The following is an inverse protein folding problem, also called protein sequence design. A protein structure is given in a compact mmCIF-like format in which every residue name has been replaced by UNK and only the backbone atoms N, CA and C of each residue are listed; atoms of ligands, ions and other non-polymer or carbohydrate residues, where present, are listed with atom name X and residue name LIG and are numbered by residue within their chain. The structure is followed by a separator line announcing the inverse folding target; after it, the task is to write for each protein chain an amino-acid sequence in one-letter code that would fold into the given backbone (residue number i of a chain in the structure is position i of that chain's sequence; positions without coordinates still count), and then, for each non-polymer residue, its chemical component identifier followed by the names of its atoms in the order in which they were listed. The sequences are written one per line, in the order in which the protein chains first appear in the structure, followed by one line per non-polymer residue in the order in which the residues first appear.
data_IF_414238017973
#
_entry.id   IF_414238017973
#
_cell.length_a   1.000
_cell.length_b   1.000
_cell.length_c   1.000
_cell.angle_alpha   90.00
_cell.angle_beta   90.00
_cell.angle_gamma   90.00
#
_symmetry.space_group_name_H-M   'P 1'
#
loop_
_entity.id
_entity.type
_entity.pdbx_description
1 polymer ?
#
# COMPACT_ATOMS: atom_id res chain seq x y z
N UNK A 1 14.35 30.55 -4.17
CA UNK A 1 14.03 29.52 -4.71
C UNK A 1 13.83 28.14 -3.76
N UNK A 2 12.50 27.84 -3.77
CA UNK A 2 12.45 26.40 -3.40
C UNK A 2 12.20 25.01 -4.50
N UNK A 3 13.14 24.14 -3.86
CA UNK A 3 13.42 22.94 -3.96
C UNK A 3 13.31 22.01 -3.09
N UNK A 4 12.29 20.96 -3.41
CA UNK A 4 11.74 19.60 -3.08
C UNK A 4 12.44 18.60 -3.25
N UNK A 5 13.73 17.83 -2.45
CA UNK A 5 13.78 16.58 -2.60
C UNK A 5 13.75 15.65 -2.10
N UNK A 6 13.20 14.37 -2.65
CA UNK A 6 12.69 12.83 -2.11
C UNK A 6 14.06 12.35 -2.58
N UNK A 7 14.28 11.47 -1.47
CA UNK A 7 15.12 10.16 -2.64
C UNK A 7 14.83 9.55 -3.51
N UNK A 8 13.17 8.95 -3.60
CA UNK A 8 12.25 8.71 -4.55
C UNK A 8 11.38 9.66 -4.92
N UNK A 9 11.91 10.17 -6.80
CA UNK A 9 10.88 11.52 -7.27
C UNK A 9 9.10 11.11 -7.32
N UNK A 10 9.26 9.63 -7.46
CA UNK A 10 7.75 9.07 -7.46
C UNK A 10 6.71 9.54 -6.58
N UNK A 11 7.58 10.20 -5.39
CA UNK A 11 7.07 10.55 -4.08
C UNK A 11 6.42 12.21 -4.35
N UNK A 12 7.05 12.95 -5.45
CA UNK A 12 6.37 13.84 -5.73
C UNK A 12 5.22 14.19 -6.92
N UNK A 13 5.13 12.84 -7.37
CA UNK A 13 3.76 13.33 -8.61
C UNK A 13 2.42 13.00 -7.56
N UNK A 14 1.43 14.13 -8.15
CA UNK A 14 0.27 13.98 -7.61
C UNK A 14 0.14 14.61 -5.89
N UNK A 15 1.40 14.79 -5.79
CA UNK A 15 1.46 15.35 -4.23
C UNK A 15 1.32 16.67 -4.18
N UNK A 16 0.34 17.42 -3.02
CA UNK A 16 0.38 19.12 -3.32
C UNK A 16 0.45 19.45 -1.88
N UNK A 17 0.90 20.47 -1.65
CA UNK A 17 1.38 21.22 -1.26
C UNK A 17 1.15 22.75 -0.54
N UNK A 18 1.33 23.17 0.07
CA UNK A 18 1.17 24.51 0.87
C UNK A 18 2.04 25.44 1.93
N UNK A 19 2.63 26.28 1.58
CA UNK A 19 2.91 27.42 2.63
C UNK A 19 2.55 27.78 3.49
N UNK A 20 3.10 27.95 4.85
CA UNK A 20 1.95 28.50 5.73
C UNK A 20 3.53 29.55 6.46
N UNK A 21 2.93 30.66 7.30
CA UNK A 21 3.50 31.36 8.04
C UNK A 21 3.91 30.54 9.50
N UNK A 22 4.98 31.01 10.20
CA UNK A 22 5.54 30.05 11.42
C UNK A 22 4.19 29.66 12.14
N UNK A 23 3.09 30.87 12.65
CA UNK A 23 2.16 30.93 12.93
C UNK A 23 1.02 29.84 12.63
N UNK A 24 1.15 29.23 11.47
CA UNK A 24 -0.08 28.81 10.68
C UNK A 24 -0.71 29.26 9.81
N UNK A 25 -0.84 31.33 9.20
CA UNK A 25 -1.19 31.79 8.79
C UNK A 25 -0.93 31.60 7.23
N UNK A 26 -2.00 31.85 6.19
CA UNK A 26 -1.61 32.25 4.40
C UNK A 26 -0.43 32.84 4.18
N UNK A 27 0.50 32.21 3.18
CA UNK A 27 2.10 33.26 2.91
C UNK A 27 1.20 33.77 1.72
N UNK A 28 1.31 35.22 2.07
CA UNK A 28 1.61 36.32 0.56
C UNK A 28 3.24 36.32 0.22
N UNK A 29 3.37 36.46 -0.91
CA UNK A 29 4.80 37.35 -1.85
C UNK A 29 4.71 38.59 -1.43
N UNK A 30 5.71 38.77 -2.07
CA UNK A 30 6.20 40.63 -1.81
C UNK A 30 5.56 41.70 -2.77
N UNK A 31 4.48 40.79 -3.84
CA UNK A 31 3.57 41.80 -3.91
C UNK A 31 2.53 41.67 -3.65
N UNK A 32 2.34 41.09 -2.46
CA UNK A 32 0.69 40.82 -1.47
C UNK A 32 0.40 39.99 -2.28
N UNK A 33 0.26 38.92 -3.27
CA UNK A 33 -0.59 38.17 -4.25
C UNK A 33 -0.33 36.84 -2.77
N UNK A 34 -1.40 35.71 -2.79
CA UNK A 34 -1.81 34.83 -1.87
C UNK A 34 -0.96 33.39 -2.58
N UNK A 35 0.10 32.76 -2.12
CA UNK A 35 0.35 31.48 -2.42
C UNK A 35 -0.04 30.67 -2.51
N UNK A 36 -1.20 29.84 -3.31
CA UNK A 36 -2.17 29.13 -3.69
C UNK A 36 -1.05 27.38 -2.79
N UNK A 37 -1.92 26.59 -3.12
CA UNK A 37 -1.65 25.11 -3.28
C UNK A 37 -0.46 24.99 -4.26
N UNK A 38 0.43 23.80 -4.60
CA UNK A 38 1.38 24.03 -5.49
C UNK A 38 1.52 22.67 -5.76
N UNK A 39 2.17 21.41 -6.78
CA UNK A 39 3.06 20.50 -6.66
C UNK A 39 4.47 20.96 -7.41
N UNK A 40 5.37 19.89 -6.60
CA UNK A 40 6.58 20.01 -7.55
C UNK A 40 6.83 19.15 -8.99
N UNK A 41 6.98 19.87 -9.95
CA UNK A 41 7.52 18.48 -10.79
C UNK A 41 9.05 18.27 -10.94
N UNK A 42 8.87 16.93 -11.10
CA UNK A 42 10.44 16.31 -11.01
C UNK A 42 11.34 17.15 -11.65
N UNK A 43 12.84 17.47 -11.10
CA UNK A 43 13.60 18.13 -11.53
C UNK A 43 13.43 19.73 -11.22
N UNK A 44 11.88 20.00 -11.58
CA UNK A 44 11.64 21.86 -11.72
C UNK A 44 11.99 22.40 -10.34
N UNK A 45 12.53 23.47 -10.11
CA UNK A 45 12.33 23.82 -8.99
C UNK A 45 11.39 25.44 -8.81
N UNK A 46 10.75 25.19 -7.41
CA UNK A 46 9.52 26.64 -7.62
C UNK A 46 10.30 27.59 -6.98
N UNK A 47 9.58 28.65 -7.33
CA UNK A 47 10.37 29.98 -7.43
C UNK A 47 9.05 31.04 -7.20
N UNK A 48 9.33 31.31 -5.48
CA UNK A 48 8.26 32.53 -5.00
C UNK A 48 9.37 33.30 -4.48
N UNK A 49 8.72 34.91 -4.48
CA UNK A 49 9.59 36.06 -3.99
C UNK A 49 8.57 36.32 -2.68
N UNK A 50 8.83 35.75 -1.30
CA UNK A 50 9.11 35.62 -0.37
C UNK A 50 9.42 36.99 0.32
N UNK A 51 8.69 37.24 1.63
CA UNK A 51 9.27 38.24 2.55
C UNK A 51 10.24 37.39 3.47
N UNK A 52 11.12 38.08 3.85
CA UNK A 52 12.05 37.87 5.23
C UNK A 52 11.33 36.73 6.32
N UNK A 53 11.48 35.85 6.69
CA UNK A 53 10.68 35.23 7.51
C UNK A 53 10.91 33.24 7.73
N UNK A 54 9.92 33.71 9.22
CA UNK A 54 10.00 31.43 8.79
C UNK A 54 8.71 30.87 8.51
N UNK A 55 8.89 29.65 7.71
CA UNK A 55 7.65 29.22 7.26
C UNK A 55 7.63 27.97 7.16
N UNK A 56 6.68 27.34 7.10
CA UNK A 56 6.37 25.63 6.79
C UNK A 56 5.85 25.47 5.58
N UNK A 57 6.33 24.18 4.69
CA UNK A 57 6.26 23.27 4.30
C UNK A 57 5.13 22.19 4.48
N UNK A 58 3.69 22.40 4.25
CA UNK A 58 3.22 21.39 4.66
C UNK A 58 2.49 20.42 3.07
N UNK A 59 2.65 18.98 3.17
CA UNK A 59 2.03 18.25 2.28
C UNK A 59 0.19 18.52 2.86
N UNK A 60 -0.79 18.95 1.51
CA UNK A 60 -1.89 18.94 1.50
C UNK A 60 -3.18 17.69 0.99
N UNK A 61 -2.04 16.93 0.37
CA UNK A 61 -2.37 15.78 -0.39
C UNK A 61 -0.89 14.71 -0.77
N UNK A 62 -0.98 13.61 -0.42
CA UNK A 62 -0.27 12.36 -0.65
C UNK A 62 -0.47 12.34 -1.89
N UNK A 63 0.90 11.63 -2.63
CA UNK A 63 0.90 10.29 -3.92
C UNK A 63 -0.34 9.75 -3.47
N UNK A 64 -0.71 8.97 -5.19
CA UNK A 64 -1.67 7.79 -5.05
C UNK A 64 -1.31 6.60 -4.35
N UNK A 65 -1.74 6.00 -3.41
CA UNK A 65 -1.37 4.38 -2.73
C UNK A 65 -0.56 5.24 -1.77
N UNK A 66 -0.31 6.57 -1.19
CA UNK A 66 0.41 6.95 0.26
C UNK A 66 -0.34 7.51 1.26
N UNK A 67 -0.06 7.52 2.34
CA UNK A 67 -0.61 8.16 3.48
C UNK A 67 -0.11 10.02 3.49
N UNK A 68 -1.28 10.34 4.12
CA UNK A 68 -0.77 11.83 4.13
C UNK A 68 0.42 12.01 5.09
N UNK A 69 1.90 12.66 5.07
CA UNK A 69 2.77 13.34 5.75
C UNK A 69 2.00 14.40 6.02
N UNK A 70 1.55 14.60 7.41
CA UNK A 70 1.22 15.51 8.28
C UNK A 70 2.07 16.08 9.19
N UNK A 71 3.08 16.05 9.24
CA UNK A 71 4.57 16.70 9.61
C UNK A 71 4.83 18.18 9.04
N UNK A 72 4.80 19.21 9.08
CA UNK A 72 5.23 20.48 8.49
C UNK A 72 6.82 20.46 8.47
N UNK A 73 7.31 21.23 7.16
CA UNK A 73 8.73 21.08 7.72
C UNK A 73 8.80 22.34 7.26
N UNK A 74 9.89 23.54 8.48
CA UNK A 74 10.37 24.25 8.81
C UNK A 74 11.63 24.75 8.25
N UNK A 75 11.58 26.44 6.94
CA UNK A 75 12.51 26.88 6.48
C UNK A 75 12.58 28.33 6.63
N UNK A 76 13.84 28.92 7.24
CA UNK A 76 13.51 30.11 6.74
C UNK A 76 14.07 30.74 5.63
N UNK A 77 13.96 32.05 5.46
CA UNK A 77 13.98 33.03 3.76
C UNK A 77 14.58 34.24 4.60
N UNK A 78 15.46 34.46 4.71
CA UNK A 78 16.39 35.87 4.41
C UNK A 78 16.88 36.45 3.29
N UNK A 79 18.11 37.14 3.13
CA UNK A 79 18.83 38.19 2.14
C UNK A 79 19.41 37.33 1.48
N UNK A 80 20.18 36.14 2.11
CA UNK A 80 21.43 35.12 1.51
C UNK A 80 20.58 34.20 1.04
N UNK A 81 19.08 33.82 1.20
CA UNK A 81 18.79 32.50 0.91
C UNK A 81 18.50 32.55 -0.74
N UNK A 82 19.65 32.14 -1.41
CA UNK A 82 18.96 31.69 -2.76
C UNK A 82 18.53 30.45 -3.25
N UNK A 83 18.76 29.73 -2.37
CA UNK A 83 17.73 28.22 -2.47
C UNK A 83 17.20 27.54 -1.24
N UNK A 84 16.27 27.40 -1.04
CA UNK A 84 16.14 26.47 0.16
C UNK A 84 15.35 25.13 -0.45
N UNK A 85 16.67 24.35 -0.17
CA UNK A 85 16.51 22.91 0.03
C UNK A 85 15.66 22.31 1.11
N UNK A 86 14.26 21.93 1.24
CA UNK A 86 14.05 21.35 2.00
C UNK A 86 13.74 19.92 1.67
N UNK A 87 14.24 19.19 2.84
CA UNK A 87 14.32 17.54 2.77
C UNK A 87 12.68 17.01 3.12
N UNK A 88 12.46 16.54 2.24
CA UNK A 88 11.00 16.10 3.21
C UNK A 88 10.96 15.05 4.29
N UNK A 89 10.77 14.80 5.24
CA UNK A 89 11.78 14.13 6.41
C UNK A 89 10.53 13.47 6.47
N UNK A 90 10.54 12.08 6.96
CA UNK A 90 9.74 10.63 6.98
C UNK A 90 9.42 9.70 5.94
N UNK A 91 9.90 8.49 6.35
CA UNK A 91 9.12 7.68 5.34
C UNK A 91 8.23 7.83 4.77
N UNK A 92 7.65 7.45 3.63
CA UNK A 92 6.30 7.84 3.00
C UNK A 92 5.99 6.31 2.78
N UNK A 93 4.46 6.15 3.64
CA UNK A 93 3.91 5.20 4.13
C UNK A 93 2.83 4.39 2.96
N UNK A 94 2.92 3.63 2.70
CA UNK A 94 2.57 2.94 1.10
C UNK A 94 0.71 2.51 1.87
N UNK A 95 -0.29 2.66 1.51
CA UNK A 95 -1.86 2.43 1.86
C UNK A 95 -2.08 1.05 1.30
N UNK A 96 -0.93 0.46 0.46
CA UNK A 96 -1.12 -0.39 0.15
C UNK A 96 -0.07 -1.90 0.20
N UNK A 97 -0.31 -2.99 0.02
CA UNK A 97 0.98 -4.21 0.13
C UNK A 97 0.28 -5.20 -0.87
N UNK A 98 1.46 -5.99 -1.03
CA UNK A 98 1.48 -7.34 -2.05
C UNK A 98 1.18 -8.31 -0.74
N UNK A 99 0.55 -9.16 -1.31
CA UNK A 99 -0.07 -10.34 -0.64
C UNK A 99 0.12 -11.38 -1.54
N UNK A 100 1.28 -12.21 -0.97
CA UNK A 100 1.46 -13.63 -1.31
C UNK A 100 0.78 -14.89 -0.59
N UNK A 101 0.15 -15.45 -1.46
CA UNK A 101 -0.28 -17.12 -0.96
C UNK A 101 0.20 -18.32 -1.29
N UNK A 102 0.32 -19.27 -0.30
CA UNK A 102 0.99 -20.15 -0.86
C UNK A 102 0.22 -21.22 -0.28
N UNK A 103 -0.23 -22.06 -1.47
CA UNK A 103 -0.97 -23.41 -0.85
C UNK A 103 -0.05 -24.82 -0.66
N UNK A 104 -0.31 -25.09 0.62
CA UNK A 104 0.67 -26.07 1.41
C UNK A 104 -0.46 -27.29 1.97
N UNK A 105 0.20 -28.72 1.82
CA UNK A 105 -0.39 -29.45 2.74
C UNK A 105 0.36 -29.44 4.29
N UNK A 106 0.15 -31.04 5.22
CA UNK A 106 0.42 -30.35 6.35
C UNK A 106 1.56 -30.82 6.51
N UNK A 107 2.56 -30.99 5.63
CA UNK A 107 3.55 -31.22 5.71
C UNK A 107 4.28 -30.06 5.10
N UNK A 108 3.92 -28.73 4.96
CA UNK A 108 4.75 -27.44 4.45
C UNK A 108 4.75 -27.69 3.05
N UNK A 109 4.36 -28.98 1.92
CA UNK A 109 4.64 -28.68 0.77
C UNK A 109 3.56 -27.98 -0.28
N UNK A 110 4.06 -27.84 -0.76
CA UNK A 110 3.10 -26.85 -2.33
C UNK A 110 2.08 -28.23 -2.76
N UNK A 111 0.93 -27.71 -3.13
CA UNK A 111 -0.01 -28.81 -3.51
C UNK A 111 -1.15 -27.89 -4.28
N UNK A 112 -0.77 -28.48 -5.78
CA UNK A 112 -2.11 -27.71 -6.78
C UNK A 112 -3.07 -27.71 -7.27
N UNK A 113 -3.96 -26.82 -7.76
CA UNK A 113 -5.14 -27.13 -8.32
C UNK A 113 -6.08 -26.57 -6.93
N UNK A 114 -5.37 -25.92 -6.28
CA UNK A 114 -6.50 -24.87 -5.18
C UNK A 114 -6.83 -23.86 -6.33
N UNK A 115 -8.03 -23.09 -6.10
CA UNK A 115 -9.05 -22.05 -6.33
C UNK A 115 -9.25 -21.18 -5.31
N UNK A 116 -8.85 -19.88 -5.33
CA UNK A 116 -9.71 -18.58 -4.22
C UNK A 116 -10.00 -17.59 -4.56
N UNK A 117 -11.02 -16.77 -3.52
CA UNK A 117 -11.46 -15.77 -4.21
C UNK A 117 -11.56 -14.55 -2.81
N UNK A 118 -11.31 -13.55 -2.74
CA UNK A 118 -11.08 -12.83 -1.52
C UNK A 118 -11.66 -11.75 -1.49
N UNK A 119 -12.37 -11.49 -0.60
CA UNK A 119 -14.05 -11.02 -0.31
C UNK A 119 -13.04 -9.63 0.70
N UNK A 120 -13.62 -8.30 0.65
CA UNK A 120 -13.82 -7.16 1.98
C UNK A 120 -14.65 -7.87 2.87
N UNK A 121 -14.62 -7.91 4.49
CA UNK A 121 -14.64 -8.44 5.63
C UNK A 121 -16.21 -7.47 5.51
N UNK A 122 -16.69 -6.59 5.28
CA UNK A 122 -17.53 -5.65 4.95
C UNK A 122 -18.35 -6.13 4.15
N UNK A 123 -18.37 -7.10 3.12
CA UNK A 123 -18.73 -7.33 2.16
C UNK A 123 -18.79 -9.12 1.81
N UNK A 124 -18.73 -9.46 2.27
CA UNK A 124 -18.09 -11.11 1.90
C UNK A 124 -18.76 -11.89 1.03
N UNK A 125 -20.24 -11.43 0.56
CA UNK A 125 -20.96 -11.57 -0.38
C UNK A 125 -20.31 -11.62 -1.78
N UNK A 126 -19.92 -9.98 -1.77
CA UNK A 126 -19.15 -9.61 -3.59
C UNK A 126 -17.63 -10.54 -3.24
N UNK A 127 -17.26 -11.04 -4.17
CA UNK A 127 -15.67 -11.14 -4.75
C UNK A 127 -15.26 -9.75 -5.03
N UNK A 128 -13.87 -9.68 -4.61
CA UNK A 128 -13.00 -8.64 -5.47
C UNK A 128 -12.47 -9.22 -6.29
N UNK A 129 -12.69 -8.27 -7.83
CA UNK A 129 -12.15 -8.72 -9.12
C UNK A 129 -10.72 -8.27 -9.50
N UNK A 130 -9.79 -9.28 -9.96
CA UNK A 130 -8.64 -9.08 -10.53
C UNK A 130 -8.50 -9.17 -12.01
N UNK A 131 -7.38 -8.87 -12.37
CA UNK A 131 -6.76 -8.74 -13.56
C UNK A 131 -5.71 -9.90 -12.94
N UNK A 132 -5.07 -10.67 -14.22
CA UNK A 132 -3.96 -11.37 -13.96
C UNK A 132 -2.88 -10.81 -15.15
N UNK A 133 -1.89 -10.12 -14.76
CA UNK A 133 -0.54 -9.93 -15.53
C UNK A 133 0.43 -10.54 -15.52
N UNK A 134 -0.02 -11.66 -16.83
CA UNK A 134 0.68 -12.74 -17.24
C UNK A 134 2.67 -12.53 -17.34
N UNK A 135 3.19 -11.09 -17.67
CA UNK A 135 4.82 -11.01 -17.46
C UNK A 135 5.37 -10.62 -16.13
N UNK A 136 4.28 -9.90 -15.23
CA UNK A 136 4.97 -10.26 -13.82
C UNK A 136 4.24 -11.38 -12.95
N UNK A 137 3.51 -12.51 -13.50
CA UNK A 137 2.86 -13.25 -12.83
C UNK A 137 2.05 -13.03 -11.61
N UNK A 138 1.49 -11.99 -11.63
CA UNK A 138 0.93 -11.33 -10.31
C UNK A 138 -0.59 -11.16 -10.51
N UNK A 139 -1.53 -10.91 -9.60
CA UNK A 139 -2.88 -10.31 -9.93
C UNK A 139 -2.74 -8.96 -9.31
N UNK A 140 -3.78 -7.90 -10.10
CA UNK A 140 -3.72 -6.61 -10.20
C UNK A 140 -5.81 -6.64 -10.15
N UNK A 141 -5.80 -5.61 -9.19
CA UNK A 141 -6.93 -5.16 -8.75
C UNK A 141 -7.74 -4.74 -9.87
N UNK A 142 -9.24 -4.71 -10.24
CA UNK A 142 -9.53 -4.50 -11.77
C UNK A 142 -11.27 -5.19 -11.72
N UNK A 143 -12.14 -4.27 -11.68
CA UNK A 143 -13.52 -4.13 -11.36
C UNK A 143 -14.19 -4.78 -12.97
N UNK A 144 -13.46 -4.62 -13.76
CA UNK A 144 -13.64 -5.45 -14.86
C UNK A 144 -12.92 -6.84 -15.21
N UNK A 145 -12.38 -7.20 -14.11
CA UNK A 145 -11.58 -8.65 -14.01
C UNK A 145 -12.26 -9.66 -13.23
N UNK A 146 -11.72 -10.66 -13.23
CA UNK A 146 -12.11 -11.71 -12.78
C UNK A 146 -12.29 -12.00 -11.07
N UNK A 147 -13.18 -13.04 -10.20
CA UNK A 147 -12.88 -12.86 -9.07
C UNK A 147 -12.38 -13.62 -8.19
N UNK A 148 -11.68 -14.44 -9.50
CA UNK A 148 -10.90 -15.93 -8.78
C UNK A 148 -9.67 -15.85 -9.09
N UNK A 149 -9.04 -16.47 -8.26
CA UNK A 149 -7.47 -16.44 -7.69
C UNK A 149 -6.99 -17.89 -8.01
N UNK A 150 -5.77 -18.04 -8.86
CA UNK A 150 -5.64 -19.27 -8.94
C UNK A 150 -4.14 -19.64 -8.50
N UNK A 151 -3.40 -20.38 -7.63
CA UNK A 151 -2.08 -20.73 -7.55
C UNK A 151 -1.16 -21.21 -8.47
N UNK A 152 -0.23 -20.48 -9.13
CA UNK A 152 0.95 -21.06 -10.35
C UNK A 152 1.42 -22.79 -10.05
N UNK A 153 1.39 -22.88 -11.38
CA UNK A 153 2.43 -24.64 -11.05
C UNK A 153 3.65 -24.56 -10.65
N UNK A 154 3.97 -23.49 -10.42
CA UNK A 154 5.64 -23.78 -10.11
C UNK A 154 5.44 -23.34 -8.68
N UNK A 155 5.12 -23.67 -7.85
CA UNK A 155 5.24 -23.30 -6.22
C UNK A 155 3.64 -23.28 -5.64
N UNK A 156 2.70 -23.73 -6.43
CA UNK A 156 1.06 -23.57 -6.16
C UNK A 156 0.90 -22.14 -5.08
N UNK A 157 1.61 -20.80 -5.54
CA UNK A 157 1.41 -19.78 -5.04
C UNK A 157 0.76 -18.63 -5.85
N UNK A 158 0.12 -17.57 -5.52
CA UNK A 158 -0.37 -16.86 -6.03
C UNK A 158 0.50 -15.48 -5.54
N UNK A 159 0.17 -14.15 -5.98
CA UNK A 159 0.78 -12.79 -5.34
C UNK A 159 -0.42 -11.79 -5.99
N UNK A 160 -0.64 -10.52 -5.27
CA UNK A 160 -1.79 -10.21 -5.67
C UNK A 160 -0.97 -8.46 -5.33
N UNK A 161 -1.07 -7.41 -6.46
CA UNK A 161 0.24 -6.70 -5.54
C UNK A 161 -1.53 -5.69 -5.38
N UNK A 162 -0.26 -4.70 -4.38
CA UNK A 162 -0.94 -3.11 -4.10
C UNK A 162 -2.15 -3.85 -3.90
N UNK A 163 -2.72 -4.76 -3.06
CA UNK A 163 -3.71 -4.15 -2.21
C UNK A 163 -3.83 -3.43 -1.02
N UNK A 164 -5.04 -2.20 -1.15
CA UNK A 164 -5.24 -2.05 -0.20
C UNK A 164 -4.76 -2.58 1.63
N UNK A 165 -4.68 -1.67 2.72
CA UNK A 165 -4.95 -1.91 3.92
C UNK A 165 -6.40 -1.92 3.94
N UNK A 166 -6.90 -3.06 5.08
CA UNK A 166 -8.06 -3.47 5.53
C UNK A 166 -8.26 -4.91 6.01
N UNK A 167 -9.12 -5.00 6.21
CA UNK A 167 -10.44 -6.77 6.22
C UNK A 167 -10.76 -7.04 5.45
N UNK A 168 -10.19 -8.51 5.13
CA UNK A 168 -9.86 -9.45 4.05
C UNK A 168 -10.56 -10.60 4.60
N UNK A 169 -11.05 -11.64 3.97
CA UNK A 169 -11.55 -12.91 3.83
C UNK A 169 -11.04 -13.72 2.22
N UNK A 170 -10.01 -14.16 2.71
CA UNK A 170 -9.83 -15.15 1.91
C UNK A 170 -10.27 -16.73 1.94
N UNK A 171 -11.06 -16.99 0.44
CA UNK A 171 -11.70 -18.82 0.84
C UNK A 171 -11.51 -19.27 -0.40
N UNK A 172 -10.98 -20.42 -0.04
CA UNK A 172 -10.84 -21.58 -1.01
C UNK A 172 -12.14 -21.78 -1.19
N UNK A 173 -12.30 -22.09 -2.74
CA UNK A 173 -13.54 -22.32 -3.29
C UNK A 173 -13.74 -23.72 -4.30
N UNK A 174 -12.37 -23.80 -4.28
CA UNK A 174 -12.06 -25.21 -5.02
C UNK A 174 -10.73 -26.43 -4.34
N UNK A 175 -11.26 -27.02 -3.31
CA UNK A 175 -10.06 -27.64 -2.74
C UNK A 175 -9.23 -28.48 -3.94
N UNK A 176 -7.72 -28.83 -3.55
CA UNK A 176 -6.97 -29.68 -4.61
C UNK A 176 -7.40 -31.11 -4.66
N UNK A 177 -7.65 -31.73 -5.96
CA UNK A 177 -7.93 -33.37 -5.41
C UNK A 177 -7.03 -33.82 -4.39
N UNK A 178 -8.09 -34.85 -3.57
CA UNK A 178 -8.06 -35.27 -2.74
C UNK A 178 -7.72 -35.07 -1.28
N UNK A 179 -8.30 -33.68 -1.36
CA UNK A 179 -7.90 -32.87 0.01
C UNK A 179 -9.71 -32.35 0.24
N UNK A 180 -9.46 -31.72 1.74
CA UNK A 180 -10.95 -31.09 2.48
C UNK A 180 -10.68 -29.61 1.80
N UNK A 181 -11.38 -29.19 1.60
CA UNK A 181 -11.75 -27.56 1.98
C UNK A 181 -11.08 -26.28 2.88
N UNK A 182 -10.14 -25.81 3.06
CA UNK A 182 -10.13 -25.15 4.11
C UNK A 182 -11.10 -24.30 4.83
N UNK A 183 -10.31 -24.41 5.97
CA UNK A 183 -11.47 -22.80 6.72
C UNK A 183 -11.07 -21.88 6.02
N UNK A 184 -12.14 -20.39 5.65
CA UNK A 184 -12.01 -19.03 5.53
C UNK A 184 -10.61 -18.89 6.40
N UNK A 185 -9.67 -17.62 5.49
CA UNK A 185 -8.54 -17.30 6.60
C UNK A 185 -9.05 -15.39 6.54
N UNK A 186 -9.30 -15.03 7.53
CA UNK A 186 -9.37 -13.86 7.91
C UNK A 186 -8.16 -13.25 7.83
N UNK A 187 -8.16 -11.81 7.37
CA UNK A 187 -6.56 -11.19 7.03
C UNK A 187 -7.23 -9.92 7.47
N UNK A 188 -6.07 -9.41 7.89
CA UNK A 188 -5.90 -7.81 9.04
C UNK A 188 -4.70 -6.95 8.12
N UNK A 189 -4.92 -6.46 7.02
CA UNK A 189 -3.80 -5.60 6.21
C UNK A 189 -3.85 -3.86 7.36
N UNK A 190 -2.55 -3.84 7.62
CA UNK A 190 -2.54 -2.36 8.78
C UNK A 190 -1.10 -1.72 8.40
N UNK A 191 -1.10 -0.39 8.88
CA UNK A 191 0.29 0.25 8.75
C UNK A 191 1.04 -0.64 9.86
N UNK A 192 0.45 -0.57 11.15
CA UNK A 192 1.22 -0.84 12.38
C UNK A 192 0.98 -2.59 12.38
N UNK A 193 0.44 -2.94 12.56
CA UNK A 193 0.71 -4.70 12.52
C UNK A 193 -0.75 -5.39 11.71
N UNK A 194 -0.04 -6.20 10.86
CA UNK A 194 -0.53 -6.83 9.99
C UNK A 194 -0.80 -8.13 10.91
N UNK A 195 -2.02 -8.76 10.49
CA UNK A 195 -1.99 -10.36 11.10
C UNK A 195 -3.66 -11.65 9.73
N UNK A 196 -3.25 -12.46 10.59
CA UNK A 196 -4.57 -13.65 9.94
C UNK A 196 -4.57 -14.70 10.99
N UNK A 197 -5.94 -14.76 10.89
CA UNK A 197 -6.65 -15.95 11.51
C UNK A 197 -7.15 -17.01 10.85
N UNK A 198 -6.84 -17.93 10.70
CA UNK A 198 -7.84 -19.23 9.90
C UNK A 198 -9.33 -19.43 10.69
N UNK A 199 -10.29 -19.14 10.33
CA UNK A 199 -11.57 -19.27 10.74
C UNK A 199 -12.05 -17.76 11.94
N UNK A 200 -13.04 -17.81 12.11
CA UNK A 200 -13.42 -16.03 12.92
C UNK A 200 -12.42 -16.29 13.79
N UNK A 201 -13.11 -17.26 14.53
CA UNK A 201 -12.52 -17.23 15.93
C UNK A 201 -10.90 -18.09 16.15
N UNK A 202 -10.32 -18.19 15.14
CA UNK A 202 -8.65 -18.74 15.12
C UNK A 202 -8.03 -17.79 15.95
N UNK A 203 -6.76 -17.93 16.11
CA UNK A 203 -5.59 -18.05 16.84
C UNK A 203 -4.79 -16.56 15.85
N UNK A 204 -4.37 -15.59 16.21
CA UNK A 204 -4.01 -14.31 15.89
C UNK A 204 -2.77 -15.16 15.65
N UNK A 205 -2.25 -14.66 14.27
CA UNK A 205 -0.68 -14.92 13.92
C UNK A 205 -0.30 -13.65 12.80
N UNK A 206 0.32 -13.42 13.29
CA UNK A 206 1.38 -11.68 13.21
C UNK A 206 2.03 -11.97 11.67
N UNK A 207 1.81 -11.06 10.80
CA UNK A 207 2.60 -11.33 9.96
C UNK A 207 3.49 -10.16 9.60
N UNK A 208 4.99 -10.77 9.33
CA UNK A 208 5.72 -9.92 9.16
C UNK A 208 6.21 -9.45 7.70
N UNK A 209 6.74 -8.41 7.64
CA UNK A 209 6.46 -7.72 6.22
C UNK A 209 7.67 -7.77 5.47
N UNK A 210 8.16 -8.20 4.56
CA UNK A 210 9.16 -7.83 3.41
C UNK A 210 9.31 -6.78 2.86
N UNK A 211 10.01 -5.93 3.59
CA UNK A 211 10.13 -4.44 3.00
C UNK A 211 10.77 -4.00 1.88
N UNK A 212 11.54 -4.66 1.33
CA UNK A 212 12.56 -4.36 -0.11
C UNK A 212 10.95 -4.87 -0.88
N UNK A 213 10.22 -5.76 -1.00
CA UNK A 213 9.47 -6.26 -2.01
C UNK A 213 7.89 -5.73 -1.46
N UNK A 214 7.44 -4.86 -0.13
CA UNK A 214 6.06 -4.65 0.13
C UNK A 214 5.36 -5.95 0.36
N UNK A 215 6.19 -6.98 0.69
CA UNK A 215 5.11 -7.91 1.12
C UNK A 215 4.62 -8.76 1.97
N UNK A 216 3.63 -9.09 2.28
CA UNK A 216 3.25 -10.01 3.43
C UNK A 216 2.79 -11.44 2.12
N UNK A 217 3.07 -12.38 3.49
CA UNK A 217 3.23 -13.96 3.03
C UNK A 217 2.37 -14.83 4.19
N UNK A 218 1.40 -15.61 3.63
CA UNK A 218 0.30 -16.59 4.09
C UNK A 218 0.38 -17.92 3.48
N UNK A 219 0.91 -18.48 4.44
CA UNK A 219 0.63 -20.03 4.01
C UNK A 219 -1.38 -20.75 4.40
N UNK A 220 -1.63 -21.19 3.33
CA UNK A 220 -2.81 -21.75 3.90
C UNK A 220 -2.82 -23.50 3.36
N UNK A 221 -2.99 -23.92 4.79
CA UNK A 221 -2.46 -25.74 4.58
C UNK A 221 -4.27 -26.10 4.33
N UNK A 222 -4.12 -27.53 3.94
CA UNK A 222 -5.21 -28.10 3.21
C UNK A 222 -4.99 -29.67 4.44
N UNK A 223 -5.80 -30.03 4.54
CA UNK A 223 -5.84 -31.82 5.16
C UNK A 223 -6.48 -32.52 4.02
N UNK A 224 -5.79 -33.98 4.10
CA UNK A 224 -6.33 -34.90 2.81
C UNK A 224 -7.69 -35.54 3.56
N UNK A 225 -8.28 -36.05 2.58
CA UNK A 225 -9.69 -36.53 2.65
C UNK A 225 -9.34 -37.99 3.37
N UNK A 226 -10.16 -37.96 4.30
CA UNK A 226 -9.78 -39.58 5.02
C UNK A 226 -11.27 -40.04 4.37
N UNK A 227 -10.27 -41.23 3.03
CA UNK A 227 -11.52 -41.92 2.89
C UNK A 227 -11.21 -43.65 3.42
N UNK A 228 -12.11 -44.19 4.63
CA UNK A 228 -11.83 -45.16 5.36
C UNK A 228 -12.23 -46.00 4.11
N UNK A 229 -11.38 -46.97 4.00
CA UNK A 229 -11.85 -48.50 3.23
C UNK A 229 -12.61 -48.66 3.35
#
# INVERSE_FOLDING_TARGET
ILSAEYDDPSLLEGAVFKLTTKEGETVRDIYNEEIKTFTFKDGEPLRFELPDGVYNLEQIKAPDGYELNKTPIQFIVNEDSKVVKVPLEGNPIKTTVNLAIHKINEKGLPILGANFKLFKEESPKKPIKFAYNKNLKVYELDPMGGGKLIPSKDGASFKINNLPYGKYILKEVKAPKGYKLSDDIYITLDSEESFYRVGKQGKKIILNKNTETNTYDISVENVPRIILP
#
